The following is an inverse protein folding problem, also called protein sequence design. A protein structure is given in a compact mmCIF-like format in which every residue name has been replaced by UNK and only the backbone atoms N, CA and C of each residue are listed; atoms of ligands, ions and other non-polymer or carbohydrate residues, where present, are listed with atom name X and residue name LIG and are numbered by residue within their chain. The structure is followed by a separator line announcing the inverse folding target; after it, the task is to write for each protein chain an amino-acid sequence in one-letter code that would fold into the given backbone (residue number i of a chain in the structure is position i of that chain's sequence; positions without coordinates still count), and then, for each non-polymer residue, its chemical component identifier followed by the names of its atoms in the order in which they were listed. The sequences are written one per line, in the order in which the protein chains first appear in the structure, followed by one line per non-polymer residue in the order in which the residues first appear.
data_IF_564903072869
#
_entry.id   IF_564903072869
#
_cell.length_a   1.000
_cell.length_b   1.000
_cell.length_c   1.000
_cell.angle_alpha   90.00
_cell.angle_beta   90.00
_cell.angle_gamma   90.00
#
_symmetry.space_group_name_H-M   'P 1'
#
loop_
_entity.id
_entity.type
_entity.pdbx_description
1 polymer ?
#
# COMPACT_ATOMS: atom_id res chain seq x y z
N UNK A 1 19.50 13.11 -8.55
CA UNK A 1 18.21 12.26 -8.63
C UNK A 1 18.33 12.00 -9.87
N UNK A 2 17.96 10.56 -10.56
CA UNK A 2 17.94 10.54 -12.11
C UNK A 2 16.23 10.86 -12.79
N UNK A 3 16.02 10.71 -14.03
CA UNK A 3 14.63 11.21 -14.42
C UNK A 3 13.77 9.71 -13.85
N UNK A 4 14.39 8.63 -13.87
CA UNK A 4 13.75 7.23 -13.91
C UNK A 4 13.34 7.33 -12.06
N UNK A 5 14.36 7.80 -10.98
CA UNK A 5 13.67 7.77 -10.01
C UNK A 5 12.78 9.37 -9.87
N UNK A 6 12.75 9.79 -10.17
CA UNK A 6 11.60 11.10 -10.25
C UNK A 6 10.57 10.60 -10.53
N UNK A 7 10.57 9.88 -12.05
CA UNK A 7 9.46 9.14 -12.44
C UNK A 7 8.72 8.49 -11.43
N UNK A 8 9.72 7.81 -10.70
CA UNK A 8 9.18 6.48 -10.05
C UNK A 8 8.51 6.95 -8.52
N UNK A 9 9.05 7.80 -7.95
CA UNK A 9 8.47 9.07 -6.53
C UNK A 9 6.95 9.11 -7.25
N UNK A 10 7.14 9.87 -8.61
CA UNK A 10 5.84 10.77 -9.14
C UNK A 10 4.26 9.73 -8.86
N UNK A 11 5.30 8.44 -9.73
CA UNK A 11 3.96 7.56 -9.76
C UNK A 11 3.53 6.90 -8.23
N UNK A 12 4.10 6.98 -7.45
CA UNK A 12 4.06 6.40 -5.42
C UNK A 12 3.27 6.88 -5.51
N UNK A 13 3.49 8.63 -5.73
CA UNK A 13 2.80 9.54 -4.84
C UNK A 13 1.35 9.63 -5.58
N UNK A 14 1.43 9.12 -6.59
CA UNK A 14 -0.06 9.37 -7.20
C UNK A 14 -0.97 7.90 -6.71
N UNK A 15 -0.03 7.06 -6.60
CA UNK A 15 -0.79 6.00 -6.18
C UNK A 15 -1.62 6.09 -4.34
N UNK A 16 -0.68 6.49 -4.05
CA UNK A 16 -1.26 6.78 -2.56
C UNK A 16 -2.18 7.83 -2.75
N UNK A 17 -1.92 8.85 -3.33
CA UNK A 17 -3.42 9.66 -3.28
C UNK A 17 -4.56 9.06 -3.94
N UNK A 18 -4.68 8.46 -4.68
CA UNK A 18 -5.61 7.58 -5.72
C UNK A 18 -6.27 6.58 -4.65
N UNK A 19 -5.65 6.01 -3.52
CA UNK A 19 -6.37 4.39 -2.58
C UNK A 19 -7.19 5.11 -1.50
N UNK A 20 -6.85 6.30 -0.97
CA UNK A 20 -7.70 6.96 0.28
C UNK A 20 -9.01 7.58 -0.54
N UNK A 21 -8.32 8.01 -1.47
CA UNK A 21 -10.07 8.63 -2.54
C UNK A 21 -10.99 7.68 -2.84
N UNK A 22 -10.13 6.51 -3.05
CA UNK A 22 -11.38 5.51 -3.74
C UNK A 22 -10.83 5.40 -5.22
N UNK A 23 -10.23 5.89 -5.89
CA UNK A 23 -9.90 6.29 -7.62
C UNK A 23 -8.97 4.64 -7.56
N UNK A 24 -9.16 3.86 -7.91
CA UNK A 24 -9.06 2.82 -8.49
C UNK A 24 -8.29 2.64 -9.28
N UNK A 25 -8.91 3.11 -10.69
CA UNK A 25 -8.29 3.05 -12.11
C UNK A 25 -6.87 3.51 -12.04
N UNK A 26 -6.99 4.77 -11.36
CA UNK A 26 -5.64 5.69 -11.07
C UNK A 26 -4.93 5.04 -10.76
N UNK A 27 -4.59 4.05 -9.34
CA UNK A 27 -3.62 3.31 -8.91
C UNK A 27 -3.81 2.37 -9.98
N UNK A 28 -4.13 1.61 -10.56
CA UNK A 28 -4.04 0.55 -11.62
C UNK A 28 -3.27 0.79 -12.43
N UNK A 29 -3.63 2.37 -13.27
CA UNK A 29 -3.10 2.67 -14.02
C UNK A 29 -1.39 2.83 -13.91
N UNK A 30 -0.58 3.27 -12.52
CA UNK A 30 0.77 2.72 -12.50
C UNK A 30 1.07 1.52 -11.84
N UNK A 31 0.04 0.53 -12.50
CA UNK A 31 0.62 -0.85 -11.47
C UNK A 31 1.51 -1.76 -12.93
N UNK A 32 2.50 -2.09 -12.78
CA UNK A 32 2.70 -3.00 -13.70
C UNK A 32 1.55 -4.53 -14.03
N UNK A 33 1.00 -5.24 -15.44
CA UNK A 33 0.41 -6.37 -15.59
C UNK A 33 0.83 -7.34 -14.53
N UNK A 34 1.67 -7.14 -14.74
CA UNK A 34 2.68 -8.84 -13.54
C UNK A 34 2.95 -8.19 -11.95
N UNK A 35 2.38 -6.80 -11.69
CA UNK A 35 2.59 -6.62 -10.44
C UNK A 35 2.67 -7.96 -8.99
N UNK A 36 3.47 -7.89 -8.26
CA UNK A 36 3.34 -8.22 -7.28
C UNK A 36 2.65 -7.53 -5.63
N UNK A 37 1.78 -7.63 -4.82
CA UNK A 37 1.65 -7.17 -3.51
C UNK A 37 1.87 -8.12 -2.61
N UNK A 38 2.61 -7.92 -1.97
CA UNK A 38 3.06 -8.27 0.03
C UNK A 38 2.90 -7.68 0.79
N UNK A 39 1.48 -7.85 1.80
CA UNK A 39 1.27 -7.60 2.92
C UNK A 39 1.59 -8.71 4.14
N UNK A 40 2.56 -8.10 5.04
CA UNK A 40 2.99 -8.62 5.99
C UNK A 40 2.47 -8.90 7.24
N UNK A 41 1.30 -9.97 7.11
CA UNK A 41 0.78 -10.03 8.49
C UNK A 41 0.37 -11.49 9.22
N UNK A 42 -0.29 -11.27 9.54
CA UNK A 42 -1.44 -13.21 10.13
C UNK A 42 -2.28 -13.47 9.39
N UNK A 43 -3.28 -14.12 9.38
CA UNK A 43 -4.42 -14.77 9.09
C UNK A 43 -5.43 -13.92 9.19
N UNK A 44 -5.34 -13.41 10.35
CA UNK A 44 -6.32 -12.39 11.19
C UNK A 44 -6.92 -11.38 10.39
N UNK A 45 -5.59 -10.53 9.36
CA UNK A 45 -5.96 -9.56 8.57
C UNK A 45 -6.26 -9.96 7.15
N UNK A 46 -7.15 -9.38 6.40
CA UNK A 46 -8.32 -10.00 5.71
C UNK A 46 -7.60 -10.36 4.05
N UNK A 47 -6.66 -9.17 3.90
CA UNK A 47 -5.80 -8.95 2.57
C UNK A 47 -4.17 -9.22 2.66
N UNK A 48 -4.02 -9.97 3.97
CA UNK A 48 -2.38 -10.16 4.24
C UNK A 48 -2.11 -11.52 3.47
N UNK A 49 -0.93 -11.39 2.45
CA UNK A 49 -0.28 -12.08 1.94
C UNK A 49 -0.05 -11.80 0.63
N UNK A 50 0.26 -12.51 -0.23
CA UNK A 50 0.72 -12.10 -1.58
C UNK A 50 -0.42 -12.01 -2.42
N UNK A 51 -0.77 -11.10 -3.42
CA UNK A 51 -1.29 -10.85 -4.41
C UNK A 51 -0.97 -10.39 -5.75
N UNK A 52 -0.92 -11.26 -7.03
CA UNK A 52 -0.19 -11.18 -8.15
C UNK A 52 -0.96 -11.19 -9.22
N UNK A 53 -0.69 -10.25 -9.87
CA UNK A 53 -1.30 -9.74 -11.33
C UNK A 53 -2.24 -8.75 -11.05
N UNK A 54 -2.65 -7.52 -12.38
CA UNK A 54 -3.96 -6.89 -12.44
C UNK A 54 -4.86 -7.34 -11.67
N UNK A 55 -5.63 -8.56 -11.72
CA UNK A 55 -6.70 -8.94 -10.96
C UNK A 55 -6.18 -9.41 -9.27
N UNK A 56 -5.18 -9.42 -9.31
CA UNK A 56 -4.44 -9.78 -7.69
C UNK A 56 -4.57 -8.34 -7.19
N UNK A 57 -4.14 -7.33 -7.85
CA UNK A 57 -4.39 -6.01 -7.28
C UNK A 57 -5.60 -5.43 -6.43
N UNK A 58 -6.00 -5.71 -8.18
CA UNK A 58 -7.90 -5.17 -7.94
C UNK A 58 -8.45 -5.90 -6.67
N UNK A 59 -8.40 -7.46 -6.54
CA UNK A 59 -8.48 -8.15 -5.12
C UNK A 59 -7.90 -7.50 -3.99
N UNK A 60 -6.65 -7.17 -3.81
CA UNK A 60 -6.46 -6.38 -2.53
C UNK A 60 -7.20 -5.86 -2.30
N UNK A 61 -6.83 -4.14 -3.29
CA UNK A 61 -7.69 -2.86 -3.03
C UNK A 61 -9.08 -2.91 -2.64
N UNK A 62 -10.00 -3.86 -3.23
CA UNK A 62 -11.39 -4.38 -2.72
C UNK A 62 -11.27 -4.95 -1.41
N UNK A 63 -10.56 -5.93 -1.16
CA UNK A 63 -10.56 -6.13 0.38
C UNK A 63 -10.47 -5.25 0.89
N UNK A 64 -9.21 -4.33 1.04
CA UNK A 64 -9.10 -3.43 1.95
C UNK A 64 -9.39 -2.19 1.88
N UNK A 65 -10.58 -1.88 1.30
CA UNK A 65 -11.61 -1.16 1.21
C UNK A 65 -12.96 -1.22 1.49
N UNK A 66 -13.31 -2.98 1.79
CA UNK A 66 -14.16 -3.31 2.32
C UNK A 66 -14.09 -3.70 3.95
N UNK A 67 -13.02 -3.65 4.36
CA UNK A 67 -12.16 -3.74 5.38
C UNK A 67 -12.03 -2.40 6.37
N UNK A 68 -11.27 -1.57 5.90
CA UNK A 68 -11.01 -0.46 6.55
C UNK A 68 -11.42 0.87 5.58
N UNK A 69 -10.89 1.53 6.06
CA UNK A 69 -11.05 3.41 5.23
C UNK A 69 -9.25 3.74 6.29
N UNK A 70 -8.52 4.23 5.12
CA UNK A 70 -7.26 4.94 5.61
C UNK A 70 -8.19 6.55 6.38
N UNK A 71 -8.09 6.92 7.38
CA UNK A 71 -8.26 8.22 7.36
C UNK A 71 -7.00 9.42 6.92
N UNK A 72 -6.13 9.10 7.25
CA UNK A 72 -4.54 9.84 7.07
C UNK A 72 -3.78 9.01 6.76
N UNK A 73 -2.64 9.38 5.93
CA UNK A 73 -1.58 9.18 5.37
C UNK A 73 -0.19 10.09 5.36
N UNK A 74 0.52 10.07 6.11
CA UNK A 74 2.25 11.06 5.88
C UNK A 74 3.22 10.25 5.32
N UNK A 75 3.70 10.19 3.78
CA UNK A 75 4.96 10.10 4.04
C UNK A 75 5.80 11.38 4.57
N UNK A 76 7.07 10.46 5.44
CA UNK A 76 7.89 11.67 5.38
C UNK A 76 8.88 11.12 4.74
N UNK A 77 9.57 10.38 4.08
CA UNK A 77 10.71 10.32 3.25
C UNK A 77 10.45 9.41 2.18
N UNK A 78 11.37 9.30 1.05
CA UNK A 78 11.46 8.92 -0.24
C UNK A 78 12.80 8.37 -0.61
N UNK A 79 13.48 7.40 -0.62
CA UNK A 79 14.98 7.07 -1.08
C UNK A 79 14.63 6.11 -2.11
N UNK A 80 15.45 6.74 -3.02
CA UNK A 80 15.37 6.24 -4.76
C UNK A 80 16.55 5.41 -4.87
N UNK A 81 16.72 4.37 -5.35
CA UNK A 81 18.36 3.58 -5.89
C UNK A 81 18.05 3.26 -7.16
N UNK A 82 17.83 3.49 -8.21
CA UNK A 82 17.36 2.94 -9.75
C UNK A 82 15.62 3.19 -9.34
N UNK A 83 15.57 1.74 -9.88
CA UNK A 83 14.12 1.10 -9.82
C UNK A 83 13.86 0.23 -8.66
N UNK A 84 14.29 0.61 -7.60
CA UNK A 84 13.85 0.72 -6.21
C UNK A 84 13.80 1.85 -5.24
N UNK A 85 12.56 1.94 -4.55
CA UNK A 85 11.95 2.85 -3.50
C UNK A 85 11.73 2.74 -1.81
N UNK A 86 12.73 2.88 -1.19
CA UNK A 86 11.58 2.86 -0.18
C UNK A 86 11.41 4.34 0.72
N UNK A 87 10.06 4.01 1.11
CA UNK A 87 9.10 4.80 2.03
C UNK A 87 8.80 5.32 2.80
N UNK A 88 8.92 5.96 3.80
CA UNK A 88 8.55 5.81 5.39
C UNK A 88 7.72 6.90 5.72
N UNK A 89 6.68 6.30 6.66
CA UNK A 89 5.68 7.63 7.04
C UNK A 89 4.87 6.95 7.86
N UNK A 90 3.21 7.03 8.08
CA UNK A 90 2.35 7.30 9.11
C UNK A 90 1.00 6.90 8.25
N UNK A 91 0.36 6.20 8.85
CA UNK A 91 -0.86 5.93 8.41
C UNK A 91 -2.18 5.82 9.69
N UNK A 92 -3.23 6.16 9.58
CA UNK A 92 -4.54 6.43 10.57
C UNK A 92 -5.21 5.16 9.59
N UNK A 93 -5.88 4.54 10.07
CA UNK A 93 -6.51 3.40 10.35
C UNK A 93 -7.87 3.68 10.67
N UNK A 94 -9.37 3.25 9.97
CA UNK A 94 -10.41 3.10 10.74
C UNK A 94 -11.18 1.75 10.15
N UNK A 95 -11.37 0.70 11.23
CA UNK A 95 -11.85 -0.76 10.85
C UNK A 95 -13.83 -0.40 10.45
N UNK A 96 -13.74 -0.41 9.24
CA UNK A 96 -15.66 -0.08 9.26
C UNK A 96 -16.41 -1.06 10.04
N UNK A 97 -16.67 -2.41 10.18
CA UNK A 97 -17.24 -2.78 10.82
C UNK A 97 -17.87 -2.23 12.73
N UNK A 98 -16.76 -2.13 13.12
CA UNK A 98 -16.43 -1.34 14.27
C UNK A 98 -16.04 -0.14 14.93
N UNK A 99 -15.53 0.86 14.01
CA UNK A 99 -15.30 2.14 14.21
C UNK A 99 -14.09 2.31 14.88
N UNK A 100 -13.10 1.29 15.03
CA UNK A 100 -11.50 1.41 15.78
C UNK A 100 -10.65 1.85 15.19
N UNK A 101 -9.88 2.56 15.40
CA UNK A 101 -8.90 3.36 14.87
C UNK A 101 -8.11 3.14 15.13
N UNK A 102 -7.04 3.41 14.64
CA UNK A 102 -5.18 2.76 14.94
C UNK A 102 -4.39 3.61 14.18
N UNK A 103 -3.28 3.82 14.63
CA UNK A 103 -1.83 4.62 13.92
C UNK A 103 -0.77 3.57 13.89
N UNK A 104 -0.37 3.46 12.49
CA UNK A 104 0.85 2.69 12.69
C UNK A 104 2.10 3.51 11.50
N UNK A 105 3.02 3.12 12.20
CA UNK A 105 4.33 3.67 11.23
C UNK A 105 4.31 2.63 9.91
N UNK A 106 4.96 2.76 8.93
CA UNK A 106 4.63 2.06 7.24
C UNK A 106 6.19 2.23 6.78
N UNK A 107 6.99 1.29 6.58
CA UNK A 107 8.36 1.05 5.28
C UNK A 107 7.04 0.37 3.80
N UNK A 108 7.28 1.36 3.09
CA UNK A 108 7.39 0.56 1.73
C UNK A 108 8.59 0.64 0.56
N UNK A 109 8.67 -0.96 0.49
CA UNK A 109 9.82 -1.29 -0.30
C UNK A 109 9.21 -1.45 -1.67
N UNK A 110 9.82 -0.93 -2.58
CA UNK A 110 9.10 -1.10 -4.31
C UNK A 110 9.80 -1.16 -4.74
N UNK A 111 9.68 -2.05 -5.94
CA UNK A 111 10.21 -2.11 -7.24
C UNK A 111 9.56 -1.70 -8.19
N UNK A 112 10.07 -1.10 -9.44
CA UNK A 112 9.36 -0.68 -10.22
C UNK A 112 9.97 -1.04 -11.71
N UNK A 113 8.97 -1.16 -12.60
CA UNK A 113 9.95 -1.28 -13.97
C UNK A 113 9.10 -0.41 -14.81
N UNK A 114 9.45 0.58 -15.45
CA UNK A 114 8.64 1.71 -17.01
C UNK A 114 8.29 2.11 -16.18
N UNK A 115 8.45 2.88 -14.66
CA UNK A 115 7.85 3.99 -14.35
C UNK A 115 6.61 3.14 -13.59
N UNK A 116 6.18 2.18 -13.07
CA UNK A 116 4.80 1.38 -12.81
C UNK A 116 5.42 0.45 -11.82
N UNK A 117 4.64 0.20 -10.40
CA UNK A 117 4.94 -0.81 -9.85
C UNK A 117 5.12 -2.46 -10.43
N UNK A 118 5.83 -2.81 -9.57
CA UNK A 118 6.09 -4.51 -10.19
C UNK A 118 6.38 -5.01 -8.85
N UNK A 119 6.64 -4.34 -7.84
CA UNK A 119 6.80 -5.28 -6.39
C UNK A 119 6.70 -4.24 -5.47
N UNK A 120 5.12 -4.20 -4.37
CA UNK A 120 4.97 -3.35 -3.75
C UNK A 120 5.02 -4.52 -2.38
N UNK A 121 5.84 -4.35 -1.44
CA UNK A 121 6.25 -4.77 -0.07
C UNK A 121 5.50 -3.93 1.17
N UNK A 122 4.50 -4.25 1.98
CA UNK A 122 4.05 -3.20 3.17
C UNK A 122 4.90 -3.75 4.21
N UNK A 123 5.15 -3.00 4.80
CA UNK A 123 6.00 -3.16 6.29
C UNK A 123 4.99 -2.50 7.28
N UNK A 124 4.60 -3.35 8.24
CA UNK A 124 4.17 -2.09 9.20
C UNK A 124 3.74 -2.95 10.85
N UNK A 125 3.41 -1.93 11.42
CA UNK A 125 3.60 -2.69 12.87
C UNK A 125 1.92 -3.73 12.37
N UNK A 126 2.39 -4.84 12.09
CA UNK A 126 1.25 -5.81 11.91
C UNK A 126 0.73 -6.07 13.05
N UNK A 127 1.54 -6.20 14.59
CA UNK A 127 0.50 -6.65 16.09
C UNK A 127 -0.53 -5.58 15.90
N UNK A 128 -0.46 -4.38 15.71
CA UNK A 128 -1.42 -3.51 16.05
C UNK A 128 -2.58 -3.47 14.91
N UNK A 129 -2.42 -3.89 14.08
CA UNK A 129 -3.45 -4.33 12.72
C UNK A 129 -3.99 -5.58 12.82
N UNK A 130 -3.14 -6.62 13.20
CA UNK A 130 -3.82 -8.14 14.06
C UNK A 130 -4.47 -7.49 15.20
N UNK A 131 -4.41 -7.03 16.07
CA UNK A 131 -5.42 -6.33 17.00
C UNK A 131 -6.55 -5.74 16.44
N UNK A 132 -6.93 -5.12 15.93
CA UNK A 132 -7.86 -4.42 15.14
C UNK A 132 -8.83 -5.24 14.25
N UNK A 133 -8.14 -6.16 13.89
CA UNK A 133 -9.44 -7.19 13.61
C UNK A 133 -9.40 -8.52 14.10
N UNK A 134 -8.70 -8.76 15.73
CA UNK A 134 -9.14 -9.61 16.49
C UNK A 134 -10.06 -9.37 17.22
N UNK A 135 -10.07 -8.07 17.60
CA UNK A 135 -10.93 -7.65 18.77
C UNK A 135 -12.37 -7.34 18.62
N UNK A 136 -13.30 -7.60 19.21
CA UNK A 136 -14.85 -8.06 18.91
C UNK A 136 -15.64 -6.78 18.72
#
# INVERSE_FOLDING_TARGET
MTEEESRNIAATKAIDAAIPAGDLDTALSHLDPEVRITYYGTDAIPYAGEHHGTAGAVEFFTIVGTHIRIVDMETWLFIADGDNLATWGRQTFCRLSTGHTWESEFAHIITLRDGRWLHFRDFMNSALTHEAFTRG
#
